data_IF_762436750944
#
_entry.id   IF_762436750944
#
_cell.length_a   1.000
_cell.length_b   1.000
_cell.length_c   1.000
_cell.angle_alpha   90.00
_cell.angle_beta   90.00
_cell.angle_gamma   90.00
#
_symmetry.space_group_name_H-M   'P 1'
#
loop_
_entity.id
_entity.type
_entity.pdbx_description
1 polymer ?
#
# COMPACT_ATOMS: atom_id res chain seq x y z
N UNK A 1 6.27 -4.47 -8.47
CA UNK A 1 7.13 -4.37 -7.97
C UNK A 1 6.68 -4.14 -6.18
N UNK A 2 6.96 -5.09 -5.62
CA UNK A 2 5.88 -4.88 -4.03
C UNK A 2 6.37 -4.33 -3.35
N UNK A 3 5.97 -3.71 -2.25
CA UNK A 3 6.90 -2.94 -0.96
C UNK A 3 7.02 -3.64 0.00
N UNK A 4 5.48 -4.62 0.25
CA UNK A 4 5.44 -5.51 1.19
C UNK A 4 5.16 -6.88 0.27
N UNK A 5 5.56 -8.22 0.88
CA UNK A 5 5.93 -9.52 0.43
C UNK A 5 3.77 -9.87 0.62
N UNK A 6 3.32 -10.27 -0.28
CA UNK A 6 1.93 -10.37 -0.69
C UNK A 6 1.06 -9.29 -0.49
N UNK A 7 1.33 -8.16 -0.59
CA UNK A 7 0.66 -6.94 -0.66
C UNK A 7 -0.12 -6.92 -2.43
N UNK A 8 -1.26 -7.14 -2.01
CA UNK A 8 -2.24 -6.83 -3.86
C UNK A 8 -3.23 -6.17 -3.97
N UNK A 9 -2.61 -5.08 -4.74
CA UNK A 9 -3.56 -3.45 -5.13
C UNK A 9 -4.64 -3.94 -5.11
N UNK A 10 -5.66 -4.76 -5.37
CA UNK A 10 -7.17 -5.02 -5.95
C UNK A 10 -7.86 -6.11 -4.77
N UNK A 11 -7.24 -6.43 -3.65
CA UNK A 11 -7.68 -7.48 -2.71
C UNK A 11 -8.99 -6.90 -2.15
N UNK A 12 -8.49 -5.52 -1.69
CA UNK A 12 -9.64 -4.64 -1.47
C UNK A 12 -9.40 -4.59 0.11
N UNK A 13 -8.02 -5.16 0.80
CA UNK A 13 -7.01 -4.87 1.78
C UNK A 13 -6.27 -3.96 2.04
N UNK A 14 -5.53 -3.32 3.25
CA UNK A 14 -4.66 -2.63 3.29
C UNK A 14 -3.41 -3.38 4.27
N UNK A 15 -2.25 -3.77 3.79
CA UNK A 15 -1.44 -4.18 4.66
C UNK A 15 -0.70 -3.12 5.39
N UNK A 16 -0.58 -3.36 6.53
CA UNK A 16 0.51 -2.12 7.61
C UNK A 16 1.30 -3.12 8.54
N UNK A 17 2.57 -1.97 8.31
CA UNK A 17 3.36 -2.51 9.00
C UNK A 17 3.83 -1.81 9.98
N UNK A 18 3.72 -2.30 11.51
CA UNK A 18 4.44 -1.68 12.45
C UNK A 18 6.04 -2.12 12.74
N UNK A 19 6.57 -0.94 13.04
CA UNK A 19 7.96 -0.58 13.64
C UNK A 19 8.21 -0.34 14.68
N UNK A 20 8.29 -0.86 15.38
CA UNK A 20 8.76 -1.00 17.09
C UNK A 20 10.02 -1.25 17.41
N UNK A 21 11.32 -0.77 17.00
CA UNK A 21 12.81 -1.13 17.45
C UNK A 21 13.15 -0.21 18.77
N UNK A 22 12.93 -1.46 19.91
CA UNK A 22 13.80 -0.47 21.51
C UNK A 22 14.99 -0.37 21.39
N UNK A 23 15.73 -0.83 20.66
CA UNK A 23 17.45 -0.54 20.97
C UNK A 23 17.89 -0.21 19.80
N UNK A 24 19.31 0.49 19.98
CA UNK A 24 20.40 1.06 19.20
C UNK A 24 20.49 -0.17 17.90
N UNK A 25 20.70 -1.41 18.82
CA UNK A 25 20.70 -2.67 17.59
C UNK A 25 19.82 -2.87 16.99
N UNK A 26 18.55 -2.87 17.26
CA UNK A 26 17.58 -3.11 16.60
C UNK A 26 17.01 -2.10 15.52
N UNK A 27 17.81 -0.65 15.53
CA UNK A 27 17.71 0.18 14.68
C UNK A 27 18.95 0.24 13.42
N UNK A 28 20.02 -0.26 13.98
CA UNK A 28 21.01 -1.16 13.19
C UNK A 28 20.75 -1.94 12.26
N UNK A 29 19.90 -3.18 12.83
CA UNK A 29 19.45 -4.18 12.05
C UNK A 29 18.27 -4.44 11.22
N UNK A 30 17.39 -3.10 11.82
CA UNK A 30 16.32 -2.48 10.81
C UNK A 30 16.92 -1.80 9.66
N UNK A 31 17.60 -1.13 9.67
CA UNK A 31 18.59 -0.33 8.57
C UNK A 31 19.37 -1.25 7.92
N UNK A 32 19.90 -2.41 8.37
CA UNK A 32 20.77 -3.37 7.57
C UNK A 32 19.65 -3.73 6.94
N UNK A 33 18.80 -4.74 7.58
CA UNK A 33 17.18 -4.88 7.02
C UNK A 33 16.78 -4.81 5.96
N UNK A 34 16.90 -3.33 5.78
CA UNK A 34 15.90 -2.45 4.14
C UNK A 34 17.12 -2.23 3.75
N UNK A 35 18.65 -2.40 3.74
CA UNK A 35 19.63 -2.22 3.16
C UNK A 35 20.00 -3.49 2.39
N UNK A 36 19.27 -4.36 2.68
CA UNK A 36 19.68 -6.12 2.07
C UNK A 36 18.46 -6.67 1.66
N UNK A 37 17.51 -5.86 2.01
CA UNK A 37 16.41 -6.43 1.24
C UNK A 37 15.54 -7.45 1.99
N UNK A 38 16.03 -7.51 3.12
CA UNK A 38 15.30 -8.59 3.97
C UNK A 38 13.89 -8.47 4.26
N UNK A 39 13.01 -9.41 4.06
CA UNK A 39 11.73 -9.61 4.07
C UNK A 39 11.46 -9.60 5.61
N UNK A 40 12.51 -9.71 6.47
CA UNK A 40 11.86 -10.05 7.95
C UNK A 40 12.98 -9.59 8.59
N UNK A 41 12.37 -8.02 9.61
CA UNK A 41 13.21 -7.08 10.37
C UNK A 41 12.67 -7.90 11.83
N UNK A 42 13.93 -8.10 12.84
CA UNK A 42 13.30 -8.00 14.33
C UNK A 42 12.52 -7.06 14.87
N UNK A 43 11.51 -7.08 14.97
CA UNK A 43 10.33 -6.04 16.01
C UNK A 43 9.75 -5.06 14.63
N UNK A 44 9.29 -5.80 13.30
CA UNK A 44 8.76 -5.08 12.13
C UNK A 44 7.16 -6.30 12.99
N UNK A 45 5.77 -6.27 12.98
CA UNK A 45 5.05 -6.67 12.89
C UNK A 45 3.73 -6.05 11.94
N UNK A 46 3.15 -7.19 10.97
CA UNK A 46 2.42 -7.05 9.58
C UNK A 46 0.97 -7.43 9.97
N UNK A 47 0.29 -6.75 9.09
CA UNK A 47 -1.52 -6.53 9.36
C UNK A 47 -2.01 -6.45 8.13
N UNK A 48 -3.36 -7.17 7.99
CA UNK A 48 -4.01 -6.94 7.07
C UNK A 48 -5.17 -6.51 7.69
N UNK A 49 -6.11 -5.10 6.84
CA UNK A 49 -7.52 -4.82 7.38
C UNK A 49 -7.63 -4.07 6.43
N UNK A 50 -9.37 -3.94 5.88
CA UNK A 50 -10.14 -2.86 5.56
C UNK A 50 -10.11 -1.36 6.27
N UNK A 51 -9.94 -0.87 7.25
CA UNK A 51 -10.35 0.12 8.11
C UNK A 51 -8.88 0.02 9.26
N UNK A 52 -7.86 1.05 9.32
CA UNK A 52 -6.98 1.39 10.23
C UNK A 52 -7.03 2.52 11.29
N UNK A 53 -7.09 2.50 12.34
CA UNK A 53 -7.20 3.67 13.27
C UNK A 53 -5.63 3.59 13.99
N UNK A 54 -5.29 4.70 13.88
CA UNK A 54 -3.50 4.73 14.32
C UNK A 54 -3.53 6.16 15.84
N UNK A 55 -3.55 5.83 17.13
CA UNK A 55 -3.68 6.95 17.82
C UNK A 55 -2.52 7.48 18.65
N UNK A 56 -1.85 8.05 18.76
CA UNK A 56 -0.92 8.65 19.35
C UNK A 56 -0.76 9.71 20.51
N UNK A 57 -0.19 10.07 21.64
CA UNK A 57 -0.15 10.74 22.49
C UNK A 57 0.18 12.27 22.29
N UNK A 58 0.94 11.92 21.56
CA UNK A 58 1.15 13.44 21.20
C UNK A 58 1.50 13.65 19.09
N UNK A 59 1.13 14.70 19.26
CA UNK A 59 1.62 14.90 17.43
C UNK A 59 1.99 14.57 16.64
N UNK A 60 1.91 13.34 15.53
CA UNK A 60 3.06 12.73 15.26
C UNK A 60 3.04 13.83 13.36
N UNK A 61 4.44 13.96 12.82
CA UNK A 61 4.83 14.25 11.53
C UNK A 61 4.55 12.61 10.90
N UNK A 62 3.68 13.02 9.45
CA UNK A 62 2.79 12.53 8.59
C UNK A 62 3.11 12.20 7.24
N UNK A 63 3.08 11.00 6.70
CA UNK A 63 3.36 11.73 5.13
C UNK A 63 2.05 11.07 4.23
N UNK A 64 1.54 11.30 3.11
CA UNK A 64 1.07 10.32 2.40
C UNK A 64 1.22 11.17 0.76
N UNK A 65 1.74 9.21 0.35
CA UNK A 65 2.34 9.66 -1.05
C UNK A 65 3.18 10.34 -1.39
N UNK A 66 4.31 10.84 -0.18
CA UNK A 66 5.55 11.46 -0.49
C UNK A 66 5.09 12.74 0.05
N UNK A 67 3.71 13.54 0.22
CA UNK A 67 3.85 14.23 0.44
C UNK A 67 3.35 14.76 2.54
N UNK A 68 4.00 15.84 2.41
CA UNK A 68 3.41 15.91 4.69
C UNK A 68 2.48 16.17 4.28
N UNK A 69 1.56 15.65 5.10
CA UNK A 69 0.90 16.05 5.75
C UNK A 69 0.40 17.05 7.47
N UNK A 70 -0.42 17.73 7.65
CA UNK A 70 -0.79 18.26 8.78
C UNK A 70 -0.32 16.61 9.88
N UNK A 71 0.72 17.53 10.87
CA UNK A 71 0.98 16.71 11.91
C UNK A 71 -0.29 16.47 12.53
N UNK A 72 -0.73 14.81 13.36
CA UNK A 72 -2.11 14.50 14.02
C UNK A 72 -1.95 13.68 15.10
N UNK A 73 -2.64 14.01 15.89
CA UNK A 73 -2.44 12.84 16.72
C UNK A 73 -3.67 11.61 16.53
N UNK A 74 -4.37 11.62 15.55
CA UNK A 74 -5.04 10.60 15.11
C UNK A 74 -4.85 10.55 13.63
N UNK A 75 -4.85 9.21 13.08
CA UNK A 75 -4.95 8.89 11.52
C UNK A 75 -5.92 8.39 11.81
N UNK A 76 -6.97 7.86 10.12
CA UNK A 76 -7.80 7.12 9.89
C UNK A 76 -7.49 6.65 8.66
N UNK A 77 -7.62 5.31 7.98
CA UNK A 77 -7.08 5.06 7.03
C UNK A 77 -8.74 3.84 6.46
N UNK A 78 -8.84 3.80 5.25
CA UNK A 78 -10.45 3.02 4.73
C UNK A 78 -10.03 2.78 4.04
N UNK A 79 -9.84 1.08 3.49
CA UNK A 79 -9.90 1.01 1.64
C UNK A 79 -11.14 1.02 1.24
N UNK A 80 -11.42 1.37 -0.20
CA UNK A 80 -12.81 1.66 -1.13
C UNK A 80 -12.12 0.93 -2.12
N UNK A 81 -13.06 -0.52 -1.96
CA UNK A 81 -12.32 -1.14 -2.92
C UNK A 81 -13.18 -1.00 -4.31
N UNK A 82 -12.20 -1.40 -5.72
CA UNK A 82 -12.91 -1.31 -6.92
C UNK A 82 -12.90 0.69 -7.18
N UNK A 83 -12.65 1.47 -6.58
CA UNK A 83 -13.28 2.66 -7.11
C UNK A 83 -12.04 3.37 -8.09
N UNK A 84 -11.34 3.07 -8.19
CA UNK A 84 -10.61 3.41 -10.03
C UNK A 84 -9.79 2.26 -10.55
N UNK A 85 -10.30 2.78 -11.60
CA UNK A 85 -10.10 2.09 -13.17
C UNK A 85 -9.05 2.49 -13.78
N UNK A 86 -7.80 2.13 -13.81
CA UNK A 86 -6.86 1.94 -14.45
C UNK A 86 -6.67 1.63 -16.13
N UNK A 87 -5.96 2.86 -17.03
CA UNK A 87 -6.12 2.10 -18.15
C UNK A 87 -4.38 1.98 -18.29
N UNK A 88 -3.89 0.32 -18.42
CA UNK A 88 -2.68 0.14 -18.61
C UNK A 88 -2.48 -0.51 -20.15
N UNK A 89 -0.78 -0.48 -20.40
CA UNK A 89 -0.35 -0.95 -21.64
C UNK A 89 -0.37 -2.92 -21.78
N UNK A 90 -1.05 -3.01 -22.80
CA UNK A 90 -0.98 -4.76 -22.41
C UNK A 90 0.71 -5.14 -22.76
N UNK A 91 0.90 -5.50 -21.62
CA UNK A 91 2.69 -5.94 -21.36
C UNK A 91 2.39 -7.11 -22.46
N UNK A 92 3.54 -7.82 -23.38
CA UNK A 92 3.79 -8.50 -23.89
C UNK A 92 4.65 -9.74 -23.47
N UNK A 93 4.81 -9.75 -22.34
CA UNK A 93 5.74 -10.38 -21.78
C UNK A 93 5.99 -10.26 -19.89
N UNK A 94 5.09 -9.19 -19.34
CA UNK A 94 4.83 -9.17 -17.81
C UNK A 94 3.40 -8.98 -17.28
N UNK A 95 2.58 -10.07 -17.28
CA UNK A 95 1.24 -10.15 -16.83
C UNK A 95 1.13 -9.25 -15.60
N UNK A 96 1.52 -8.87 -14.71
CA UNK A 96 1.25 -8.54 -13.48
C UNK A 96 0.19 -7.43 -13.61
N UNK A 97 0.42 -6.78 -14.42
CA UNK A 97 -0.64 -5.58 -14.46
C UNK A 97 -1.79 -5.36 -15.51
N UNK A 98 -1.64 -6.99 -16.26
CA UNK A 98 -2.83 -6.71 -17.35
C UNK A 98 -3.80 -8.06 -16.52
N UNK A 99 -3.45 -9.17 -15.87
CA UNK A 99 -4.01 -10.10 -14.98
C UNK A 99 -5.67 -10.09 -14.92
N UNK A 100 -5.97 -8.49 -14.72
CA UNK A 100 -7.16 -8.60 -14.44
C UNK A 100 -8.19 -7.62 -15.25
N UNK A 101 -7.29 -6.95 -16.14
CA UNK A 101 -8.16 -6.61 -17.37
C UNK A 101 -8.86 -6.95 -18.10
N UNK A 102 -9.23 -8.46 -18.11
CA UNK A 102 -10.24 -9.08 -18.97
C UNK A 102 -11.39 -9.15 -17.82
N UNK A 103 -11.38 -9.18 -16.57
CA UNK A 103 -12.83 -8.97 -15.54
C UNK A 103 -13.19 -7.92 -15.92
N UNK A 104 -12.56 -6.73 -15.79
CA UNK A 104 -13.07 -5.22 -15.67
C UNK A 104 -13.70 -4.90 -17.06
N UNK A 105 -13.31 -5.48 -18.33
CA UNK A 105 -13.96 -5.25 -19.56
C UNK A 105 -14.91 -4.52 -19.69
N UNK A 106 -16.34 -5.13 -18.57
CA UNK A 106 -17.81 -4.43 -18.96
C UNK A 106 -17.57 -2.95 -18.24
N UNK A 107 -16.75 -2.94 -16.97
CA UNK A 107 -16.59 -1.74 -16.64
C UNK A 107 -16.16 -0.38 -17.71
N UNK A 108 -14.92 -1.26 -18.08
CA UNK A 108 -14.17 -0.29 -19.15
C UNK A 108 -14.82 0.23 -20.29
N UNK A 109 -15.92 -0.43 -20.93
CA UNK A 109 -16.49 -0.04 -21.82
C UNK A 109 -17.71 0.90 -21.59
N UNK A 110 -18.15 0.62 -20.43
CA UNK A 110 -19.12 1.84 -20.08
C UNK A 110 -18.37 2.95 -19.56
N UNK A 111 -17.09 3.39 -19.31
CA UNK A 111 -16.22 4.48 -18.77
C UNK A 111 -15.87 4.89 -20.14
N UNK A 112 -15.52 4.14 -21.07
CA UNK A 112 -15.21 4.92 -22.48
C UNK A 112 -16.07 5.49 -23.07
N UNK A 113 -17.64 4.97 -23.01
CA UNK A 113 -18.89 5.61 -23.97
C UNK A 113 -19.11 7.10 -22.74
N UNK A 114 -18.79 6.76 -21.31
CA UNK A 114 -19.21 7.99 -20.54
C UNK A 114 -18.37 9.17 -21.23
N UNK A 115 -16.79 8.59 -21.48
CA UNK A 115 -15.96 9.81 -21.23
C UNK A 115 -15.78 9.85 -22.88
N UNK A 116 -16.39 9.41 -24.08
CA UNK A 116 -16.59 10.22 -25.41
C UNK A 116 -14.64 9.82 -26.02
N UNK A 117 -14.27 8.44 -25.95
CA UNK A 117 -13.61 7.59 -26.00
C UNK A 117 -13.34 6.49 -27.57
#
# INVERSE_FOLDING_TARGET
MRQLNDAQPDDGLLDVAILSPRTLRHWAALGWGVLRRKQTVPGMETYTATRVQIRSKRAQPRQLDGDLIDPGRNLTVSVRPEVLLFCVPQPATDPDLAHDAGAVGGQAGRVRETAGF
#
